data_IF_494993614240
#
_entry.id   IF_494993614240
#
_cell.length_a   1.000
_cell.length_b   1.000
_cell.length_c   1.000
_cell.angle_alpha   90.00
_cell.angle_beta   90.00
_cell.angle_gamma   90.00
#
_symmetry.space_group_name_H-M   'P 1'
#
loop_
_entity.id
_entity.type
_entity.pdbx_description
1 polymer ?
#
# COMPACT_ATOMS: atom_id res chain seq x y z
N UNK A 1 8.65 -56.09 -18.04
CA UNK A 1 8.67 -54.87 -18.39
C UNK A 1 9.08 -53.88 -17.23
N UNK A 2 10.18 -53.48 -16.92
CA UNK A 2 10.42 -52.81 -15.48
C UNK A 2 9.77 -51.31 -15.05
N UNK A 3 9.20 -51.37 -14.28
CA UNK A 3 8.38 -49.86 -13.98
C UNK A 3 9.30 -48.56 -13.54
N UNK A 4 9.46 -47.36 -14.47
CA UNK A 4 9.96 -46.46 -14.37
C UNK A 4 10.15 -46.11 -12.95
N UNK A 5 11.17 -46.03 -12.44
CA UNK A 5 12.22 -45.78 -10.93
C UNK A 5 12.49 -44.45 -10.77
N UNK A 6 11.32 -43.53 -11.69
CA UNK A 6 12.50 -42.14 -12.03
C UNK A 6 11.54 -41.13 -11.02
N UNK A 7 11.64 -41.00 -9.78
CA UNK A 7 10.72 -39.60 -8.91
C UNK A 7 10.53 -38.83 -9.35
N UNK A 8 9.03 -38.47 -9.30
CA UNK A 8 8.70 -37.48 -10.03
C UNK A 8 9.24 -36.41 -9.73
N UNK A 9 10.44 -35.23 -10.64
CA UNK A 9 10.96 -33.98 -10.32
C UNK A 9 9.80 -33.26 -9.55
N UNK A 10 8.95 -33.36 -9.65
CA UNK A 10 7.61 -31.86 -9.23
C UNK A 10 7.99 -32.00 -8.08
N UNK A 11 7.53 -33.65 -7.27
CA UNK A 11 7.32 -34.22 -6.20
C UNK A 11 8.63 -33.78 -5.36
N UNK A 12 9.72 -33.62 -5.82
CA UNK A 12 10.74 -33.27 -5.36
C UNK A 12 10.82 -31.88 -4.96
N UNK A 13 10.32 -31.41 -6.14
CA UNK A 13 10.47 -29.64 -5.82
C UNK A 13 9.82 -29.14 -4.92
N UNK A 14 8.47 -29.72 -4.73
CA UNK A 14 7.20 -29.57 -3.43
C UNK A 14 8.28 -30.27 -1.80
N UNK A 15 9.04 -31.18 -2.02
CA UNK A 15 9.31 -31.33 -0.81
C UNK A 15 10.65 -30.74 -0.66
N UNK A 16 11.68 -30.55 -1.33
CA UNK A 16 12.38 -29.50 -1.02
C UNK A 16 12.42 -28.22 -0.67
N UNK A 17 10.90 -27.31 -1.41
CA UNK A 17 10.77 -26.41 -0.61
C UNK A 17 9.95 -26.44 0.52
N UNK A 18 8.79 -27.67 1.07
CA UNK A 18 8.83 -27.72 2.27
C UNK A 18 9.72 -28.03 3.44
N UNK A 19 10.86 -28.67 2.65
CA UNK A 19 11.72 -29.03 3.84
C UNK A 19 12.79 -27.72 4.13
N UNK A 20 12.81 -26.36 3.02
CA UNK A 20 13.51 -25.25 3.15
C UNK A 20 12.58 -24.39 3.94
N UNK A 21 11.30 -25.20 3.96
CA UNK A 21 10.07 -23.71 4.56
C UNK A 21 10.15 -23.96 6.43
N UNK A 22 10.61 -25.73 6.44
CA UNK A 22 10.58 -26.45 7.84
C UNK A 22 11.94 -25.92 8.79
N UNK A 23 12.67 -25.75 7.76
CA UNK A 23 14.52 -25.42 7.90
C UNK A 23 14.75 -23.89 8.68
N UNK A 24 13.60 -22.99 8.35
CA UNK A 24 13.49 -21.45 8.01
C UNK A 24 12.78 -21.44 9.90
N UNK A 25 11.69 -22.29 9.40
CA UNK A 25 11.01 -22.16 10.88
C UNK A 25 11.54 -22.48 12.16
N UNK A 26 12.60 -23.63 11.80
CA UNK A 26 12.95 -24.68 12.43
C UNK A 26 14.47 -23.48 13.11
N UNK A 27 15.22 -22.98 12.48
CA UNK A 27 16.30 -21.56 12.36
C UNK A 27 15.54 -20.45 12.80
N UNK A 28 14.33 -19.79 12.57
CA UNK A 28 13.44 -18.86 13.33
C UNK A 28 13.42 -19.33 14.55
N UNK A 29 12.84 -20.76 15.28
CA UNK A 29 12.36 -21.43 16.36
C UNK A 29 13.45 -21.32 17.63
N UNK A 30 15.63 -21.47 16.92
CA UNK A 30 16.60 -21.66 17.78
C UNK A 30 16.89 -20.23 18.21
N UNK A 31 16.82 -19.54 16.68
CA UNK A 31 17.49 -17.90 17.46
C UNK A 31 16.15 -17.30 18.27
N UNK A 32 14.69 -17.71 18.20
CA UNK A 32 13.78 -16.84 19.29
C UNK A 32 13.93 -17.62 20.76
N UNK A 33 14.41 -18.84 20.67
CA UNK A 33 15.04 -19.48 21.89
C UNK A 33 16.54 -18.93 22.39
N UNK A 34 17.19 -19.05 21.67
CA UNK A 34 18.33 -18.36 21.59
C UNK A 34 18.08 -16.81 22.57
N UNK A 35 17.36 -15.39 21.71
CA UNK A 35 17.08 -14.14 22.18
C UNK A 35 16.17 -14.29 23.29
N UNK A 36 15.73 -15.76 23.90
CA UNK A 36 14.50 -15.90 25.09
C UNK A 36 16.12 -16.00 25.91
N UNK A 37 16.66 -16.84 25.92
CA UNK A 37 17.84 -17.36 26.80
C UNK A 37 18.76 -16.80 27.29
N UNK A 38 19.29 -15.55 26.18
CA UNK A 38 19.82 -14.09 26.11
C UNK A 38 19.16 -13.16 26.98
N UNK A 39 18.01 -13.16 26.71
CA UNK A 39 17.17 -12.00 27.64
C UNK A 39 16.92 -12.46 28.99
N UNK A 40 16.46 -13.80 29.43
CA UNK A 40 16.64 -14.25 30.85
C UNK A 40 17.96 -14.01 31.62
N UNK A 41 18.97 -14.46 31.22
CA UNK A 41 20.31 -14.25 31.79
C UNK A 41 20.51 -12.93 31.58
N UNK A 42 20.16 -12.09 31.09
CA UNK A 42 20.19 -10.29 31.44
C UNK A 42 19.70 -9.89 32.80
N UNK A 43 19.06 -10.69 32.90
CA UNK A 43 17.77 -10.44 33.88
C UNK A 43 16.78 -9.09 34.40
N UNK A 44 16.34 -8.68 35.49
CA UNK A 44 15.70 -7.48 35.29
C UNK A 44 16.90 -6.16 35.25
N UNK A 45 17.02 -5.16 33.96
CA UNK A 45 17.21 -4.11 34.03
C UNK A 45 17.29 -3.47 35.10
N UNK A 46 18.20 -3.30 35.90
CA UNK A 46 18.63 -2.21 36.92
C UNK A 46 17.57 -0.73 37.06
N UNK A 47 17.24 -0.89 38.22
CA UNK A 47 16.23 0.70 37.61
C UNK A 47 16.62 2.14 37.22
N UNK A 48 18.61 2.05 37.02
CA UNK A 48 18.98 3.18 36.33
C UNK A 48 18.98 3.09 34.51
N UNK A 49 19.25 1.26 34.44
CA UNK A 49 19.15 1.22 32.92
C UNK A 49 17.69 1.24 32.38
N UNK A 50 16.72 0.92 32.95
CA UNK A 50 15.01 1.36 32.43
C UNK A 50 15.30 3.11 32.87
N UNK A 51 15.87 3.78 33.38
CA UNK A 51 15.86 5.30 33.33
C UNK A 51 15.87 6.10 32.34
N UNK A 52 17.71 5.20 32.03
CA UNK A 52 18.34 5.40 30.60
C UNK A 52 17.75 5.40 29.55
N UNK A 53 16.76 3.88 29.52
CA UNK A 53 16.10 3.90 28.53
C UNK A 53 14.61 4.99 28.13
N UNK A 54 14.11 4.74 29.31
CA UNK A 54 13.18 5.63 28.99
C UNK A 54 13.22 7.04 28.53
N UNK A 55 14.73 7.59 29.28
CA UNK A 55 15.16 9.05 28.81
C UNK A 55 15.33 9.25 27.25
N UNK A 56 16.40 7.75 27.14
CA UNK A 56 16.57 7.97 25.41
C UNK A 56 15.10 7.92 24.68
N UNK A 57 14.50 7.09 25.27
CA UNK A 57 13.26 6.87 24.38
C UNK A 57 12.44 8.29 24.32
N UNK A 58 12.36 8.83 25.17
CA UNK A 58 11.81 10.53 25.56
C UNK A 58 12.67 11.60 24.68
N UNK A 59 13.82 11.10 24.95
CA UNK A 59 14.49 12.42 23.81
C UNK A 59 14.25 12.01 22.09
N UNK A 60 14.43 11.01 22.30
CA UNK A 60 14.01 10.04 20.31
C UNK A 60 12.87 10.65 19.89
N UNK A 61 11.73 10.02 20.48
CA UNK A 61 10.43 10.66 20.27
C UNK A 61 9.87 11.98 20.13
N UNK A 62 11.27 12.91 21.24
CA UNK A 62 10.70 14.70 20.63
C UNK A 62 11.78 15.17 19.80
N UNK A 63 12.86 14.34 19.51
CA UNK A 63 13.49 14.87 17.82
C UNK A 63 12.72 14.44 16.92
N UNK A 64 12.00 12.84 16.74
CA UNK A 64 11.18 12.61 15.91
C UNK A 64 10.01 14.03 15.42
N UNK A 65 9.57 14.31 16.45
CA UNK A 65 8.30 15.38 16.76
C UNK A 65 8.90 16.64 15.92
N UNK A 66 9.96 17.11 16.46
CA UNK A 66 10.88 18.08 16.04
C UNK A 66 11.16 18.20 14.18
N UNK A 67 11.43 16.92 14.21
CA UNK A 67 12.18 16.26 12.86
C UNK A 67 10.91 16.64 12.05
N UNK A 68 9.95 16.42 12.24
CA UNK A 68 8.57 16.37 11.79
C UNK A 68 8.15 17.93 11.72
N UNK A 69 7.89 18.16 12.66
CA UNK A 69 7.29 19.93 12.60
C UNK A 69 8.68 20.67 11.83
N UNK A 70 9.46 20.57 11.71
CA UNK A 70 10.69 21.07 10.21
C UNK A 70 10.51 20.77 9.65
N UNK A 71 9.99 19.61 8.80
CA UNK A 71 9.75 18.84 7.83
C UNK A 71 7.97 19.65 6.93
N UNK A 72 7.21 19.92 7.93
CA UNK A 72 6.07 20.46 7.78
C UNK A 72 6.29 22.33 7.61
N UNK A 73 7.08 22.96 8.03
CA UNK A 73 7.73 24.21 8.16
C UNK A 73 8.46 24.58 6.92
N UNK A 74 9.27 23.96 6.11
CA UNK A 74 10.03 23.40 5.46
C UNK A 74 8.85 23.14 4.08
N UNK A 75 8.48 22.31 4.33
CA UNK A 75 7.00 22.55 3.18
C UNK A 75 6.29 23.78 3.02
N UNK A 76 5.82 23.95 4.28
CA UNK A 76 5.01 25.54 4.36
C UNK A 76 5.97 26.83 3.47
N UNK A 77 7.28 26.64 4.12
CA UNK A 77 8.37 27.38 3.51
C UNK A 77 8.17 27.38 1.86
N UNK A 78 8.16 26.33 1.29
CA UNK A 78 8.78 26.27 0.19
C UNK A 78 6.91 26.59 -0.67
N UNK A 79 6.04 26.21 -0.16
CA UNK A 79 4.89 26.64 -0.42
C UNK A 79 4.47 27.99 -0.58
N UNK A 80 4.92 28.74 0.44
CA UNK A 80 5.25 30.48 0.23
C UNK A 80 6.10 30.72 -0.43
N UNK A 81 7.41 30.04 -1.01
CA UNK A 81 8.42 30.51 -1.86
C UNK A 81 8.07 30.20 -3.61
N UNK A 82 7.33 29.42 -3.58
CA UNK A 82 6.51 28.76 -4.62
C UNK A 82 5.31 30.08 -5.00
N UNK A 83 4.38 30.41 -4.10
CA UNK A 83 3.39 31.46 -4.07
C UNK A 83 4.20 32.63 -4.31
N UNK A 84 5.44 32.79 -4.02
CA UNK A 84 6.37 34.37 -3.62
C UNK A 84 6.74 34.24 -5.19
N UNK A 85 7.40 33.23 -5.77
CA UNK A 85 7.66 33.20 -7.60
C UNK A 85 6.84 33.36 -8.49
N UNK A 86 5.39 32.59 -8.26
CA UNK A 86 4.86 33.21 -8.76
C UNK A 86 4.66 34.52 -9.28
N UNK A 87 4.65 35.36 -7.96
CA UNK A 87 4.44 36.92 -7.76
C UNK A 87 5.67 37.42 -8.13
N UNK A 88 6.95 37.08 -8.64
CA UNK A 88 7.85 37.88 -9.16
C UNK A 88 8.15 38.75 -10.62
N UNK A 89 6.91 38.45 -11.20
CA UNK A 89 6.83 39.69 -11.89
C UNK A 89 5.96 41.10 -11.25
N UNK A 90 6.69 42.23 -11.29
CA UNK A 90 6.65 43.32 -10.20
C UNK A 90 5.18 43.83 -10.71
N UNK A 91 3.92 43.38 -10.25
CA UNK A 91 2.83 43.95 -10.40
C UNK A 91 2.90 45.33 -9.10
N UNK A 92 3.13 46.76 -10.02
CA UNK A 92 3.27 47.51 -9.11
C UNK A 92 1.75 47.18 -8.06
N UNK A 93 2.59 47.61 -6.81
CA UNK A 93 1.42 48.05 -5.27
C UNK A 93 0.71 48.54 -5.44
N UNK A 94 -0.89 48.41 -6.24
CA UNK A 94 -1.90 49.57 -6.18
C UNK A 94 -1.94 50.37 -5.28
N UNK A 95 -1.75 51.49 -5.93
CA UNK A 95 -2.12 53.04 -5.21
C UNK A 95 -3.38 52.50 -4.14
N UNK A 96 -3.73 52.25 -3.62
CA UNK A 96 -4.92 51.92 -2.44
C UNK A 96 -5.24 53.66 -2.34
N UNK A 97 -6.47 53.70 -2.64
CA UNK A 97 -7.30 54.60 -2.84
C UNK A 97 -7.54 55.08 -1.01
N UNK A 98 -7.82 56.11 -0.58
CA UNK A 98 -8.02 55.92 0.50
C UNK A 98 -9.68 55.62 1.31
N UNK A 99 -10.46 55.44 0.46
CA UNK A 99 -11.92 54.88 0.44
C UNK A 99 -11.52 53.30 0.57
N UNK A 100 -10.29 52.74 -0.03
CA UNK A 100 -10.19 51.48 -0.02
C UNK A 100 -9.62 50.90 1.50
N UNK A 101 -9.13 52.18 1.81
CA UNK A 101 -8.59 52.11 2.87
C UNK A 101 -9.16 51.61 4.36
N UNK A 102 -10.03 52.77 4.17
CA UNK A 102 -11.30 52.64 4.66
C UNK A 102 -12.36 51.62 4.82
N UNK A 103 -12.45 51.20 3.99
CA UNK A 103 -12.96 50.00 3.89
C UNK A 103 -12.33 48.47 4.70
N UNK A 104 -11.46 48.67 3.85
CA UNK A 104 -10.61 47.94 4.91
C UNK A 104 -10.37 47.64 6.20
N UNK A 105 -10.24 48.74 6.57
CA UNK A 105 -10.17 49.52 8.47
C UNK A 105 -11.27 48.47 8.75
N UNK A 106 -12.91 49.09 8.31
CA UNK A 106 -14.08 48.87 8.89
C UNK A 106 -14.30 46.77 8.54
N UNK A 107 -13.68 46.17 7.75
CA UNK A 107 -13.89 44.79 7.30
C UNK A 107 -12.65 44.53 8.49
N UNK A 108 -12.07 44.70 8.68
CA UNK A 108 -10.76 44.69 9.91
C UNK A 108 -11.74 44.74 11.58
N UNK A 109 -12.49 46.00 11.66
CA UNK A 109 -12.93 46.44 12.53
C UNK A 109 -14.36 44.97 13.06
N UNK A 110 -14.81 44.77 11.52
CA UNK A 110 -16.08 44.40 11.76
C UNK A 110 -15.80 42.71 12.11
N UNK A 111 -14.52 42.45 11.85
CA UNK A 111 -13.76 40.61 11.90
C UNK A 111 -13.76 41.29 13.37
N UNK A 112 -13.15 41.69 14.23
CA UNK A 112 -12.90 42.15 15.10
C UNK A 112 -14.03 41.93 16.40
N UNK A 113 -15.19 42.55 15.83
CA UNK A 113 -16.08 42.91 16.91
C UNK A 113 -16.57 41.02 16.73
N UNK A 114 -17.06 40.78 15.15
CA UNK A 114 -17.46 39.17 15.48
C UNK A 114 -16.28 38.91 16.32
N UNK A 115 -15.68 38.34 16.02
CA UNK A 115 -14.54 37.33 16.93
C UNK A 115 -14.57 37.88 18.51
N UNK A 116 -14.98 38.94 18.74
CA UNK A 116 -15.36 39.57 19.86
C UNK A 116 -16.67 39.20 20.86
N UNK A 117 -17.58 38.99 19.84
CA UNK A 117 -18.78 38.38 20.13
C UNK A 117 -18.87 36.74 19.83
N UNK A 118 -18.33 36.16 19.16
CA UNK A 118 -17.84 35.11 19.31
C UNK A 118 -17.10 34.18 20.19
N UNK A 119 -16.42 35.03 21.16
CA UNK A 119 -15.48 34.80 22.41
C UNK A 119 -16.37 34.97 23.53
N UNK A 120 -17.35 36.21 23.42
CA UNK A 120 -18.39 36.03 24.29
C UNK A 120 -19.27 34.64 23.91
N UNK A 121 -19.63 34.34 23.25
CA UNK A 121 -20.41 33.64 22.80
C UNK A 121 -20.14 32.29 23.57
N UNK A 122 -18.81 31.78 23.33
CA UNK A 122 -18.19 31.12 23.82
C UNK A 122 -17.97 31.05 25.32
N UNK A 123 -17.73 32.39 25.83
CA UNK A 123 -17.70 32.82 27.16
C UNK A 123 -19.14 32.40 27.57
N UNK A 124 -20.08 32.66 27.33
CA UNK A 124 -21.46 32.25 28.12
C UNK A 124 -21.62 31.11 27.68
N UNK A 125 -20.99 29.91 27.62
CA UNK A 125 -21.28 28.71 26.89
C UNK A 125 -22.99 28.31 26.50
N UNK A 126 -23.30 29.38 26.03
CA UNK A 126 -24.82 29.61 24.75
C UNK A 126 -24.26 28.35 23.71
N UNK A 127 -24.33 27.38 23.59
CA UNK A 127 -24.08 26.40 22.51
C UNK A 127 -25.39 26.80 21.37
N UNK A 128 -25.03 27.02 20.32
CA UNK A 128 -25.33 27.80 19.08
C UNK A 128 -26.54 26.64 18.76
N UNK A 129 -27.82 26.38 18.31
CA UNK A 129 -28.63 25.80 17.82
C UNK A 129 -28.59 24.87 17.19
N UNK A 130 -27.70 25.19 15.90
CA UNK A 130 -26.82 24.13 15.48
C UNK A 130 -25.59 23.00 15.79
N UNK A 131 -25.13 23.79 16.95
CA UNK A 131 -23.88 22.90 17.58
C UNK A 131 -24.69 21.85 18.50
N UNK A 132 -25.98 22.30 19.22
CA UNK A 132 -26.84 21.04 20.03
C UNK A 132 -27.61 20.09 18.71
N UNK A 133 -27.88 20.76 17.35
CA UNK A 133 -28.53 19.62 16.12
C UNK A 133 -26.92 19.09 15.78
N UNK A 134 -26.01 19.52 15.87
CA UNK A 134 -25.07 18.23 15.63
C UNK A 134 -24.89 17.29 16.76
N UNK A 135 -24.82 17.88 18.32
CA UNK A 135 -24.86 16.76 19.17
C UNK A 135 -25.71 15.94 19.71
N UNK A 136 -27.40 16.18 19.40
CA UNK A 136 -28.57 15.38 18.55
C UNK A 136 -28.42 14.47 17.28
N UNK A 137 -27.95 14.98 16.38
CA UNK A 137 -27.86 14.11 14.89
C UNK A 137 -25.98 13.55 15.20
N UNK A 138 -25.62 12.95 16.39
CA UNK A 138 -25.02 12.01 16.22
C UNK A 138 -25.48 10.45 15.92
N UNK A 139 -25.06 10.07 14.74
CA UNK A 139 -25.51 8.77 14.00
C UNK A 139 -25.40 7.56 15.15
N UNK A 140 -26.61 6.80 15.24
CA UNK A 140 -25.75 5.49 16.42
C UNK A 140 -25.40 4.72 15.59
N UNK A 141 -23.64 4.59 15.34
CA UNK A 141 -22.96 3.82 14.81
C UNK A 141 -22.97 2.27 15.06
N UNK A 142 -23.62 1.86 16.63
CA UNK A 142 -23.73 0.10 17.10
C UNK A 142 -25.01 0.28 15.81
N UNK A 143 -25.78 0.83 14.86
CA UNK A 143 -26.74 -0.16 13.91
C UNK A 143 -25.85 -0.04 12.09
N UNK A 144 -24.59 0.50 12.74
CA UNK A 144 -24.26 0.68 10.80
C UNK A 144 -23.39 -0.71 10.77
N UNK A 145 -24.25 -2.01 10.24
CA UNK A 145 -23.75 -2.85 9.15
C UNK A 145 -22.51 -3.04 8.08
N UNK A 146 -21.87 -2.16 8.66
CA UNK A 146 -21.05 -1.49 7.79
C UNK A 146 -19.49 -2.36 8.80
N UNK A 147 -19.60 -2.43 9.94
CA UNK A 147 -18.47 -3.38 11.03
C UNK A 147 -18.86 -4.65 10.55
N UNK A 148 -17.70 -5.39 10.04
CA UNK A 148 -17.29 -6.53 9.75
C UNK A 148 -16.61 -7.27 11.07
N UNK A 149 -17.97 -8.05 11.55
CA UNK A 149 -17.78 -9.05 12.92
C UNK A 149 -17.30 -9.89 12.48
N UNK A 150 -16.32 -10.71 13.19
CA UNK A 150 -15.68 -11.69 12.82
C UNK A 150 -14.75 -12.33 14.10
N UNK A 151 -15.13 -13.54 14.39
CA UNK A 151 -14.83 -14.29 15.64
C UNK A 151 -13.61 -14.70 15.89
N UNK A 152 -13.30 -15.09 14.25
CA UNK A 152 -12.13 -16.28 14.03
C UNK A 152 -11.29 -15.63 12.98
N UNK A 153 -10.37 -15.72 12.65
CA UNK A 153 -8.96 -15.26 11.90
C UNK A 153 -9.63 -15.56 10.69
N UNK A 154 -10.27 -17.46 10.28
CA UNK A 154 -10.80 -17.36 8.91
C UNK A 154 -11.53 -16.59 8.90
N UNK A 155 -12.86 -16.60 9.25
CA UNK A 155 -13.48 -15.57 9.39
C UNK A 155 -13.86 -13.70 9.07
N UNK A 156 -12.40 -13.15 9.44
CA UNK A 156 -12.07 -12.09 9.00
C UNK A 156 -11.44 -12.56 7.78
N UNK A 157 -10.88 -12.97 7.52
CA UNK A 157 -10.81 -13.75 5.92
C UNK A 157 -11.15 -13.51 4.82
N UNK A 158 -12.69 -14.62 5.27
CA UNK A 158 -13.36 -14.18 4.59
C UNK A 158 -14.40 -13.69 4.15
N UNK A 159 -14.47 -12.96 5.14
CA UNK A 159 -15.34 -11.17 4.76
C UNK A 159 -14.70 -10.16 4.22
N UNK A 160 -13.48 -10.38 4.86
CA UNK A 160 -12.34 -9.21 3.99
C UNK A 160 -12.24 -9.57 2.26
N UNK A 161 -11.91 -10.35 2.27
CA UNK A 161 -12.00 -10.96 0.45
C UNK A 161 -12.98 -10.44 -0.21
N UNK A 162 -12.92 -9.47 -0.49
CA UNK A 162 -13.89 -8.63 -1.70
C UNK A 162 -13.20 -9.92 -2.93
N UNK A 163 -13.88 -10.16 -3.86
CA UNK A 163 -13.89 -11.19 -4.78
C UNK A 163 -13.26 -10.72 -5.70
N UNK A 164 -12.27 -9.64 -5.68
CA UNK A 164 -11.35 -9.11 -6.94
C UNK A 164 -9.91 -10.27 -6.97
N UNK A 165 -10.00 -11.18 -7.24
CA UNK A 165 -9.10 -12.15 -7.81
C UNK A 165 -9.76 -13.11 -8.83
N UNK A 166 -9.95 -12.58 -10.14
CA UNK A 166 -9.85 -13.74 -11.01
C UNK A 166 -8.63 -14.73 -10.73
N UNK A 167 -8.88 -16.28 -10.51
CA UNK A 167 -7.71 -16.94 -9.63
C UNK A 167 -6.44 -16.57 -10.88
N UNK A 168 -5.64 -15.96 -10.31
CA UNK A 168 -3.90 -16.25 -10.72
C UNK A 168 -3.93 -18.05 -11.09
N UNK A 169 -4.32 -17.48 -12.25
CA UNK A 169 -4.24 -19.18 -13.26
C UNK A 169 -3.11 -20.17 -12.74
N UNK A 170 -2.99 -20.70 -11.90
CA UNK A 170 -1.62 -21.55 -11.41
C UNK A 170 -1.77 -22.69 -12.32
N UNK A 171 -2.01 -22.72 -13.15
CA UNK A 171 -2.27 -24.24 -14.21
C UNK A 171 -1.25 -24.06 -15.36
N UNK A 172 0.56 -24.13 -15.50
CA UNK A 172 1.12 -24.01 -16.37
C UNK A 172 0.43 -24.58 -17.31
N UNK A 173 0.00 -26.30 -17.54
CA UNK A 173 -0.79 -27.12 -17.95
C UNK A 173 -1.79 -26.33 -19.07
N UNK A 174 -2.71 -25.65 -18.35
CA UNK A 174 -3.84 -24.46 -18.84
C UNK A 174 -3.08 -23.75 -19.47
N UNK A 175 -2.38 -22.85 -19.42
CA UNK A 175 -1.59 -21.95 -19.72
C UNK A 175 -0.50 -22.61 -21.08
N UNK A 176 0.11 -23.40 -20.71
CA UNK A 176 0.59 -24.24 -21.94
C UNK A 176 -0.02 -24.30 -23.54
N UNK A 177 -0.91 -25.02 -23.35
CA UNK A 177 -2.56 -24.99 -24.48
C UNK A 177 -3.39 -23.93 -24.77
N UNK A 178 -3.63 -22.47 -24.23
CA UNK A 178 -4.05 -21.67 -24.38
C UNK A 178 -3.49 -20.92 -25.37
N UNK A 179 -1.80 -20.67 -24.54
CA UNK A 179 -0.79 -20.09 -25.38
C UNK A 179 -0.65 -20.55 -26.46
N UNK A 180 -0.13 -21.98 -26.59
CA UNK A 180 0.16 -22.63 -27.67
C UNK A 180 -1.08 -22.06 -29.05
N UNK A 181 -2.41 -22.74 -28.47
CA UNK A 181 -3.61 -22.01 -29.37
C UNK A 181 -3.22 -20.92 -30.22
N UNK A 182 -3.50 -19.97 -29.24
CA UNK A 182 -2.85 -18.23 -29.32
C UNK A 182 -1.88 -18.08 -30.67
N UNK A 183 -0.59 -19.09 -30.11
CA UNK A 183 1.04 -18.98 -31.31
C UNK A 183 0.10 -19.33 -32.51
N UNK A 184 -0.53 -20.73 -32.15
CA UNK A 184 -1.09 -21.40 -33.80
C UNK A 184 -1.67 -20.09 -34.61
N UNK A 185 -2.72 -19.81 -33.70
CA UNK A 185 -3.90 -18.80 -34.68
C UNK A 185 -2.47 -17.78 -35.52
N UNK A 186 -1.77 -17.20 -34.29
CA UNK A 186 -1.20 -15.91 -35.17
C UNK A 186 0.09 -16.25 -36.34
N UNK A 187 0.53 -17.73 -35.64
CA UNK A 187 1.86 -18.04 -36.80
C UNK A 187 1.31 -18.81 -37.88
N UNK A 188 0.25 -19.34 -38.10
CA UNK A 188 -0.37 -19.84 -38.79
C UNK A 188 -0.85 -19.26 -40.06
N UNK A 189 -1.19 -17.60 -39.97
CA UNK A 189 -1.49 -17.01 -40.82
C UNK A 189 0.09 -16.39 -41.32
N UNK A 190 1.05 -16.60 -40.41
CA UNK A 190 2.43 -15.81 -41.21
C UNK A 190 3.15 -17.37 -42.22
N UNK A 191 3.28 -18.39 -41.47
CA UNK A 191 3.18 -19.69 -42.52
C UNK A 191 3.03 -19.81 -43.15
N UNK A 192 1.82 -19.62 -43.76
CA UNK A 192 1.32 -20.14 -44.49
C UNK A 192 1.38 -18.75 -46.30
N UNK A 193 1.49 -17.88 -45.50
CA UNK A 193 2.01 -16.58 -46.65
C UNK A 193 3.18 -17.12 -47.27
N UNK A 194 4.41 -17.17 -45.80
CA UNK A 194 5.52 -17.48 -46.33
C UNK A 194 6.04 -19.14 -47.43
N UNK A 195 5.32 -19.86 -46.98
CA UNK A 195 5.49 -20.86 -47.49
C UNK A 195 4.08 -21.86 -47.91
N UNK A 196 3.43 -21.00 -48.87
CA UNK A 196 2.36 -21.53 -49.49
C UNK A 196 2.98 -23.06 -50.30
N UNK A 197 1.91 -24.03 -50.00
CA UNK A 197 2.21 -25.64 -50.76
C UNK A 197 2.52 -26.36 -49.37
N UNK A 198 2.41 -26.61 -48.48
CA UNK A 198 2.89 -27.55 -47.39
C UNK A 198 1.48 -27.79 -46.80
N UNK A 199 1.73 -29.18 -45.73
CA UNK A 199 0.14 -29.35 -45.85
C UNK A 199 -0.42 -28.82 -44.68
N UNK A 200 -2.13 -29.13 -44.36
CA UNK A 200 -2.23 -28.68 -43.05
C UNK A 200 -1.34 -29.12 -41.77
N UNK A 201 -0.76 -30.31 -41.59
CA UNK A 201 -0.08 -31.80 -40.16
C UNK A 201 1.11 -30.87 -40.72
N UNK A 202 1.56 -30.49 -41.84
CA UNK A 202 3.46 -29.87 -41.85
C UNK A 202 3.38 -28.78 -40.89
N UNK A 203 2.40 -27.72 -41.67
CA UNK A 203 2.15 -26.33 -40.76
C UNK A 203 2.05 -26.48 -39.81
N UNK A 204 1.82 -27.02 -38.55
CA UNK A 204 1.27 -27.62 -37.23
C UNK A 204 2.45 -27.87 -36.79
N UNK A 205 3.17 -29.17 -37.49
CA UNK A 205 4.71 -29.47 -36.71
C UNK A 205 5.56 -28.43 -37.06
N UNK A 206 5.83 -27.46 -38.07
CA UNK A 206 6.57 -26.39 -37.91
C UNK A 206 6.37 -25.21 -36.77
N UNK A 207 5.15 -25.11 -36.69
CA UNK A 207 4.72 -24.09 -35.52
C UNK A 207 5.58 -24.45 -34.22
N UNK A 208 4.90 -26.07 -34.19
CA UNK A 208 5.12 -26.58 -32.69
C UNK A 208 6.81 -26.54 -32.37
N UNK A 209 7.54 -26.93 -33.78
CA UNK A 209 9.08 -26.59 -33.48
C UNK A 209 9.71 -25.30 -33.30
N UNK A 210 8.52 -24.09 -33.75
CA UNK A 210 9.36 -22.75 -33.77
C UNK A 210 8.41 -22.40 -32.00
N UNK A 211 7.42 -22.97 -31.74
CA UNK A 211 7.14 -22.92 -30.22
C UNK A 211 7.85 -23.38 -29.31
N UNK A 212 8.57 -24.31 -29.50
CA UNK A 212 9.30 -24.77 -28.23
C UNK A 212 10.31 -24.08 -28.10
N UNK A 213 10.58 -23.33 -28.73
CA UNK A 213 11.69 -22.21 -29.06
C UNK A 213 11.28 -20.89 -28.61
N UNK A 214 10.19 -20.62 -28.60
CA UNK A 214 9.56 -18.88 -28.83
C UNK A 214 9.85 -18.77 -27.22
N UNK A 215 10.09 -17.55 -27.10
CA UNK A 215 9.56 -16.76 -26.05
C UNK A 215 8.44 -17.19 -24.80
N UNK A 216 7.07 -17.09 -25.98
CA UNK A 216 5.89 -17.24 -25.14
C UNK A 216 5.48 -18.15 -24.58
N UNK A 217 6.65 -18.95 -24.85
CA UNK A 217 6.34 -21.03 -24.41
C UNK A 217 6.58 -20.68 -22.84
N UNK A 218 5.37 -21.09 -22.09
CA UNK A 218 5.58 -20.56 -20.55
C UNK A 218 6.63 -21.59 -20.08
N UNK A 219 7.22 -22.60 -20.57
CA UNK A 219 7.92 -23.75 -20.11
C UNK A 219 9.80 -22.83 -20.17
N UNK A 220 9.66 -22.13 -21.23
CA UNK A 220 11.22 -21.43 -21.21
C UNK A 220 11.15 -19.76 -20.52
N UNK A 221 10.35 -19.50 -20.23
CA UNK A 221 10.33 -18.30 -18.94
C UNK A 221 11.02 -18.75 -17.76
N UNK A 222 12.49 -18.11 -17.70
CA UNK A 222 13.11 -18.17 -16.49
C UNK A 222 12.75 -17.51 -15.54
N UNK A 223 12.23 -17.91 -14.71
CA UNK A 223 11.85 -17.27 -13.46
C UNK A 223 12.30 -17.45 -12.44
#
# INVERSE_FOLDING_TARGET
MPKKMGVNSKSEAAKSRKNAAEAEQKDRQSREKEEQYWREAEGPKSKAAKKREEEAEKKAESASKKAEAKRLAEQEEKELEKCLKVNRVSSPVPKVTEAELVRRREEEQAALAKKSEEAKKKQRRMAEEEEYEKMVLVSNTNRDDSLIEARTVDEALAKMTVADKLPVDRHPEKRLKASFKAYEEAEMARVKEEKPGLTHTQYKDLISKMWKKSPDNPLNQVY
#
